data_IF_791795157840
#
_entry.id   IF_791795157840
#
_cell.length_a   1.000
_cell.length_b   1.000
_cell.length_c   1.000
_cell.angle_alpha   90.00
_cell.angle_beta   90.00
_cell.angle_gamma   90.00
#
_symmetry.space_group_name_H-M   'P 1'
#
loop_
_entity.id
_entity.type
_entity.pdbx_description
1 polymer ?
#
# COMPACT_ATOMS: atom_id res chain seq x y z
N UNK A 1 -21.38 -35.31 2.05
CA UNK A 1 -22.03 -34.46 2.99
C UNK A 1 -21.89 -32.90 2.04
N UNK A 2 -22.93 -32.35 1.66
CA UNK A 2 -22.70 -30.68 1.17
C UNK A 2 -22.74 -29.62 2.61
N UNK A 3 -22.18 -28.96 2.19
CA UNK A 3 -21.84 -28.23 3.19
C UNK A 3 -22.99 -26.97 3.81
N UNK A 4 -23.74 -26.90 4.53
CA UNK A 4 -25.22 -26.11 4.15
C UNK A 4 -25.43 -25.20 5.27
N UNK A 5 -24.25 -25.01 6.41
CA UNK A 5 -24.05 -23.68 7.12
C UNK A 5 -24.44 -22.76 6.02
N UNK A 6 -23.55 -22.15 5.34
CA UNK A 6 -23.99 -21.04 4.38
C UNK A 6 -24.94 -20.88 3.26
N UNK A 7 -25.71 -22.12 3.36
CA UNK A 7 -26.62 -21.83 2.09
C UNK A 7 -27.43 -20.94 1.65
N UNK A 8 -27.79 -19.89 3.14
CA UNK A 8 -28.29 -18.66 2.48
C UNK A 8 -27.87 -17.45 2.70
N UNK A 9 -26.64 -17.71 2.71
CA UNK A 9 -25.72 -16.07 2.89
C UNK A 9 -25.12 -16.02 1.93
N UNK A 10 -24.86 -14.72 1.05
CA UNK A 10 -24.11 -13.92 0.08
C UNK A 10 -22.79 -14.58 0.85
N UNK A 11 -21.69 -14.79 0.42
CA UNK A 11 -20.41 -15.07 0.32
C UNK A 11 -19.57 -14.11 -0.80
N UNK A 12 -19.16 -13.17 -0.42
CA UNK A 12 -18.60 -12.21 -1.37
C UNK A 12 -17.14 -12.67 -1.69
N UNK A 13 -16.61 -12.63 -2.87
CA UNK A 13 -15.32 -13.23 -2.95
C UNK A 13 -14.54 -11.61 -3.27
N UNK A 14 -13.25 -11.56 -3.01
CA UNK A 14 -11.98 -10.64 -3.02
C UNK A 14 -10.97 -11.27 -2.55
N UNK A 15 -9.69 -10.81 -3.22
CA UNK A 15 -8.53 -11.06 -2.23
C UNK A 15 -7.97 -9.75 -1.32
N UNK A 16 -6.37 -10.19 -0.97
CA UNK A 16 -5.95 -9.54 0.12
C UNK A 16 -5.36 -8.07 -0.60
N UNK A 17 -5.03 -7.82 -1.81
CA UNK A 17 -4.91 -6.51 -2.74
C UNK A 17 -3.76 -6.45 -3.56
N UNK A 18 -2.86 -7.20 -3.20
CA UNK A 18 -1.18 -7.07 -3.91
C UNK A 18 -1.91 -8.48 -5.09
N UNK A 19 -0.70 -8.20 -6.54
CA UNK A 19 -0.99 -9.22 -7.60
C UNK A 19 0.26 -9.02 -7.84
N UNK A 20 0.81 -10.20 -8.76
CA UNK A 20 2.02 -10.05 -9.84
C UNK A 20 1.87 -8.87 -10.48
N UNK A 21 3.02 -8.21 -10.59
CA UNK A 21 3.43 -7.25 -11.57
C UNK A 21 3.53 -7.72 -12.80
N UNK A 22 3.11 -6.96 -13.94
CA UNK A 22 3.67 -7.59 -14.95
C UNK A 22 4.79 -7.25 -15.58
N UNK A 23 5.84 -8.21 -16.44
CA UNK A 23 6.91 -8.06 -16.20
C UNK A 23 7.22 -6.42 -17.54
N UNK A 24 6.31 -6.24 -18.13
CA UNK A 24 6.33 -5.22 -19.24
C UNK A 24 6.33 -3.85 -18.13
N UNK A 25 5.61 -4.09 -17.15
CA UNK A 25 5.77 -2.83 -15.98
C UNK A 25 6.97 -2.20 -15.35
N UNK A 26 7.52 -2.36 -15.86
CA UNK A 26 8.72 -2.29 -14.85
C UNK A 26 9.82 -0.97 -14.50
N UNK A 27 8.52 0.55 -14.26
CA UNK A 27 8.89 1.49 -13.63
C UNK A 27 8.03 1.82 -12.50
N UNK A 28 8.73 2.39 -11.48
CA UNK A 28 8.42 2.69 -10.37
C UNK A 28 8.61 4.41 -9.94
N UNK A 29 7.59 4.27 -9.15
CA UNK A 29 7.39 6.13 -8.49
C UNK A 29 8.65 6.55 -8.00
N UNK A 30 9.74 5.78 -7.64
CA UNK A 30 10.78 6.07 -6.59
C UNK A 30 10.50 7.26 -5.77
N UNK A 31 9.32 7.41 -4.61
CA UNK A 31 8.99 8.48 -4.17
C UNK A 31 8.16 9.67 -4.77
N UNK A 32 8.50 9.73 -5.88
CA UNK A 32 7.74 10.69 -7.22
C UNK A 32 6.15 11.06 -6.44
N UNK A 33 5.49 12.07 -6.23
CA UNK A 33 4.06 12.35 -6.49
C UNK A 33 3.55 11.55 -8.02
N UNK A 34 1.99 11.19 -7.69
CA UNK A 34 1.33 10.39 -8.89
C UNK A 34 1.60 11.65 -10.13
N UNK A 35 1.06 12.29 -9.83
CA UNK A 35 1.27 13.23 -11.01
C UNK A 35 2.23 13.73 -11.57
N UNK A 36 3.37 13.86 -11.27
CA UNK A 36 4.93 14.04 -12.10
C UNK A 36 5.01 12.58 -12.34
N UNK A 37 4.92 11.38 -12.37
CA UNK A 37 4.39 9.83 -12.83
C UNK A 37 4.05 10.00 -14.19
N UNK A 38 2.81 10.36 -13.91
CA UNK A 38 1.60 10.22 -14.97
C UNK A 38 1.96 11.38 -16.22
N UNK A 39 2.89 12.66 -15.62
CA UNK A 39 3.73 12.93 -17.29
C UNK A 39 4.20 12.12 -17.90
N UNK A 40 4.72 11.05 -17.19
CA UNK A 40 5.32 10.69 -18.06
C UNK A 40 4.47 9.49 -18.88
N UNK A 41 4.89 9.52 -20.03
CA UNK A 41 4.32 9.06 -21.04
C UNK A 41 4.83 7.42 -20.78
N UNK A 42 5.49 6.59 -20.67
CA UNK A 42 6.03 5.51 -20.54
C UNK A 42 5.55 4.73 -19.34
N UNK A 43 5.22 5.62 -18.16
CA UNK A 43 4.88 5.13 -16.67
C UNK A 43 3.28 5.26 -16.83
N UNK A 44 2.82 6.27 -17.82
CA UNK A 44 1.29 6.41 -17.51
C UNK A 44 0.54 5.59 -18.18
N UNK A 45 1.25 5.14 -19.69
CA UNK A 45 0.57 4.20 -20.39
C UNK A 45 1.00 2.39 -19.67
N UNK A 46 1.70 2.29 -19.15
CA UNK A 46 2.09 1.13 -18.63
C UNK A 46 1.20 0.99 -17.27
N UNK A 47 0.99 2.03 -16.38
CA UNK A 47 0.38 1.91 -14.99
C UNK A 47 -0.93 2.05 -15.43
N UNK A 48 -1.78 2.65 -16.63
CA UNK A 48 -3.27 2.29 -17.14
C UNK A 48 -3.18 1.23 -17.23
N UNK A 49 -2.65 0.67 -18.47
CA UNK A 49 -2.89 -0.95 -18.85
C UNK A 49 -2.77 -1.90 -17.68
N UNK A 50 -1.80 -1.67 -16.69
CA UNK A 50 -1.69 -3.09 -15.57
C UNK A 50 -2.87 -2.79 -14.55
N UNK A 51 -3.37 -1.85 -14.81
CA UNK A 51 -4.88 -1.54 -13.54
C UNK A 51 -5.63 -2.37 -14.82
N UNK A 52 -6.00 -2.47 -16.14
CA UNK A 52 -6.57 -2.70 -16.62
C UNK A 52 -6.70 -4.30 -16.70
N UNK A 53 -5.51 -4.51 -17.06
CA UNK A 53 -5.42 -6.44 -16.93
C UNK A 53 -5.43 -6.81 -15.67
N UNK A 54 -5.12 -6.22 -14.68
CA UNK A 54 -5.28 -6.77 -13.23
C UNK A 54 -6.76 -6.63 -12.86
N UNK A 55 -7.63 -5.54 -13.27
CA UNK A 55 -9.00 -5.78 -12.98
C UNK A 55 -9.92 -6.46 -13.77
N UNK A 56 -9.48 -6.27 -15.33
CA UNK A 56 -10.16 -7.41 -16.12
C UNK A 56 -9.98 -9.03 -15.48
N UNK A 57 -8.96 -8.87 -15.82
CA UNK A 57 -8.31 -11.03 -14.93
C UNK A 57 -9.17 -11.17 -14.04
N UNK A 58 -9.51 -10.35 -12.39
CA UNK A 58 -10.31 -10.82 -11.31
C UNK A 58 -11.97 -10.48 -11.41
N UNK A 59 -12.13 -9.57 -12.58
CA UNK A 59 -13.86 -9.70 -12.59
C UNK A 59 -13.92 -11.04 -13.64
N UNK A 60 -13.03 -11.41 -14.54
CA UNK A 60 -13.43 -12.51 -15.27
C UNK A 60 -12.73 -13.84 -14.72
N UNK A 61 -12.28 -13.63 -13.24
CA UNK A 61 -11.89 -14.62 -12.64
C UNK A 61 -13.50 -14.63 -11.46
N UNK A 62 -14.13 -14.06 -11.56
CA UNK A 62 -15.77 -13.72 -11.11
C UNK A 62 -15.43 -13.29 -9.45
N UNK A 63 -14.42 -12.23 -8.98
CA UNK A 63 -14.54 -11.57 -7.94
C UNK A 63 -15.66 -10.58 -8.10
N UNK A 64 -15.94 -10.82 -6.24
CA UNK A 64 -17.39 -9.63 -6.45
C UNK A 64 -16.49 -8.40 -6.11
N UNK A 65 -15.91 -7.81 -5.07
CA UNK A 65 -14.48 -6.93 -5.05
C UNK A 65 -13.57 -6.81 -5.34
N UNK A 66 -12.65 -5.99 -6.58
CA UNK A 66 -11.94 -6.37 -7.03
C UNK A 66 -10.93 -5.13 -6.58
N UNK A 67 -9.43 -5.51 -6.69
CA UNK A 67 -8.34 -4.75 -6.28
C UNK A 67 -7.77 -3.84 -7.62
N UNK A 68 -6.78 -3.27 -6.93
CA UNK A 68 -5.64 -2.15 -7.65
C UNK A 68 -4.57 -2.90 -8.09
N UNK A 69 -3.97 -4.38 -7.28
CA UNK A 69 -3.02 -4.96 -7.21
C UNK A 69 -1.93 -4.35 -6.95
N UNK A 70 -2.01 -3.55 -5.73
CA UNK A 70 -0.72 -2.15 -5.05
C UNK A 70 -0.04 -2.02 -5.88
N UNK A 71 -0.48 -1.35 -7.27
CA UNK A 71 0.41 -1.32 -8.44
C UNK A 71 1.32 -0.31 -8.47
N UNK A 72 0.85 0.68 -7.83
CA UNK A 72 1.54 2.18 -7.35
C UNK A 72 2.70 2.03 -6.27
N UNK A 73 2.45 0.91 -5.67
CA UNK A 73 3.86 0.57 -4.76
C UNK A 73 5.44 0.81 -5.65
N UNK A 74 6.03 0.80 -5.67
CA UNK A 74 7.71 0.48 -6.09
C UNK A 74 7.57 -0.83 -5.93
N UNK A 75 8.42 -1.63 -7.37
CA UNK A 75 8.46 -3.18 -7.38
C UNK A 75 10.06 -3.33 -6.55
N UNK A 76 9.58 -3.42 -5.34
CA UNK A 76 10.71 -4.12 -4.04
C UNK A 76 10.25 -5.63 -3.45
N UNK A 77 11.68 -6.33 -2.92
CA UNK A 77 11.41 -7.39 -2.75
C UNK A 77 10.82 -7.26 -1.37
N UNK A 78 9.09 -8.35 -1.23
CA UNK A 78 8.90 -8.96 -0.56
C UNK A 78 7.69 -7.90 0.15
N UNK A 79 7.62 -6.79 -0.56
CA UNK A 79 6.42 -5.68 -0.20
C UNK A 79 6.32 -4.83 0.98
N UNK A 80 8.22 -4.36 0.96
CA UNK A 80 8.55 -3.62 1.56
C UNK A 80 7.90 -2.37 1.04
N UNK A 81 7.69 -2.09 -0.50
CA UNK A 81 7.01 -0.81 -0.59
C UNK A 81 5.74 -0.17 -0.15
N UNK A 82 5.12 -1.43 0.70
CA UNK A 82 3.51 -1.04 0.84
C UNK A 82 3.67 -0.27 2.82
N UNK A 83 5.19 -0.46 2.83
CA UNK A 83 5.38 0.22 3.81
C UNK A 83 6.26 1.78 3.70
N UNK A 84 6.83 1.29 2.69
CA UNK A 84 7.96 2.25 1.96
C UNK A 84 7.18 3.78 0.77
N UNK A 85 5.83 3.53 0.94
CA UNK A 85 4.92 4.40 0.01
C UNK A 85 4.69 5.70 0.74
N UNK A 86 4.25 5.86 1.76
CA UNK A 86 4.06 6.50 2.97
C UNK A 86 5.66 7.57 3.40
N UNK A 87 6.45 6.51 3.38
CA UNK A 87 7.55 6.95 4.32
C UNK A 87 8.87 7.90 2.92
N UNK A 88 8.52 7.38 1.63
CA UNK A 88 9.44 7.70 1.14
C UNK A 88 8.44 9.29 0.41
N UNK A 89 7.57 9.69 1.07
CA UNK A 89 6.69 10.63 0.68
C UNK A 89 6.03 11.87 2.03
N UNK A 90 6.62 11.63 2.78
CA UNK A 90 6.67 12.36 4.34
C UNK A 90 7.94 12.70 4.33
N UNK A 91 7.88 14.03 5.32
CA UNK A 91 8.85 14.45 6.10
C UNK A 91 9.36 14.25 7.20
N UNK A 92 10.81 14.44 7.44
CA UNK A 92 10.95 13.88 8.83
C UNK A 92 11.90 12.33 9.32
N UNK A 93 12.06 11.81 8.07
CA UNK A 93 12.17 10.48 7.98
C UNK A 93 13.49 10.92 6.96
N UNK A 94 14.72 10.34 7.12
CA UNK A 94 16.21 10.08 6.29
C UNK A 94 16.89 8.65 6.08
N UNK A 95 17.96 8.85 5.55
CA UNK A 95 18.41 7.15 5.38
C UNK A 95 17.76 6.09 4.70
N UNK A 96 18.82 5.36 4.71
CA UNK A 96 18.61 3.44 4.16
C UNK A 96 18.95 2.80 5.01
N UNK A 97 18.66 2.75 6.57
CA UNK A 97 19.64 1.95 7.67
C UNK A 97 18.23 0.60 7.56
N UNK A 98 19.60 0.04 8.19
CA UNK A 98 18.94 -1.73 8.70
C UNK A 98 18.77 -1.74 10.00
N UNK A 99 17.43 -1.50 10.79
CA UNK A 99 16.41 -1.41 11.81
C UNK A 99 17.99 -2.30 12.72
N UNK A 100 18.37 -1.43 14.25
CA UNK A 100 19.25 -1.86 15.05
C UNK A 100 18.54 -3.09 15.88
N UNK A 101 19.48 -3.78 16.43
CA UNK A 101 19.22 -4.89 17.23
C UNK A 101 18.15 -4.91 17.96
N UNK A 102 18.55 -3.30 18.66
CA UNK A 102 17.95 -3.19 20.56
C UNK A 102 16.20 -3.02 20.00
N UNK A 103 15.72 -1.97 18.94
CA UNK A 103 14.57 -1.94 18.09
C UNK A 103 13.94 -2.82 17.67
N UNK A 104 14.61 -3.83 16.75
CA UNK A 104 14.04 -5.00 16.25
C UNK A 104 13.27 -5.85 16.89
N UNK A 105 11.71 -5.55 16.56
CA UNK A 105 10.84 -6.47 16.98
C UNK A 105 11.04 -7.70 17.47
N UNK A 106 10.97 -8.62 18.57
CA UNK A 106 11.17 -10.36 18.54
C UNK A 106 10.59 -10.83 17.38
N UNK A 107 9.11 -10.53 17.07
CA UNK A 107 8.56 -11.07 15.97
C UNK A 107 9.23 -11.48 14.70
N UNK A 108 10.46 -10.72 14.60
CA UNK A 108 10.47 -10.59 12.99
C UNK A 108 12.10 -11.16 12.86
N UNK A 109 12.43 -11.91 13.72
CA UNK A 109 13.54 -12.87 13.95
C UNK A 109 13.11 -14.27 13.56
N UNK A 110 14.33 -14.71 12.48
CA UNK A 110 14.01 -16.23 11.68
C UNK A 110 15.12 -16.46 11.26
N UNK A 111 15.36 -18.18 11.46
CA UNK A 111 17.02 -18.52 11.38
C UNK A 111 17.53 -18.29 9.77
N UNK A 112 18.76 -17.95 10.01
CA UNK A 112 19.45 -17.93 8.68
C UNK A 112 19.24 -18.99 7.49
N UNK A 113 19.04 -18.54 6.32
CA UNK A 113 19.06 -19.42 5.25
C UNK A 113 16.74 -19.70 5.03
N UNK A 114 16.09 -18.82 5.44
CA UNK A 114 14.88 -18.61 5.87
C UNK A 114 14.89 -17.46 4.53
N UNK A 115 14.08 -17.66 4.20
CA UNK A 115 13.21 -15.83 3.13
C UNK A 115 12.87 -15.17 3.74
N UNK A 116 12.62 -15.49 5.00
CA UNK A 116 11.81 -14.90 5.80
C UNK A 116 13.18 -13.31 7.02
N UNK A 117 13.93 -14.63 7.28
CA UNK A 117 15.61 -14.30 7.39
C UNK A 117 16.18 -13.23 6.43
N UNK A 118 16.30 -13.41 5.38
CA UNK A 118 16.54 -12.90 4.09
C UNK A 118 15.69 -11.18 3.90
N UNK A 119 14.81 -11.25 4.46
CA UNK A 119 13.40 -10.04 4.28
C UNK A 119 14.24 -9.39 5.26
N UNK A 120 13.86 -9.67 7.06
CA UNK A 120 14.18 -8.66 7.38
C UNK A 120 15.49 -8.50 7.94
N UNK A 121 16.70 -9.12 7.49
CA UNK A 121 17.91 -8.67 7.06
C UNK A 121 18.14 -7.88 5.73
N UNK A 122 18.08 -7.86 4.53
CA UNK A 122 17.77 -6.99 3.47
C UNK A 122 16.75 -5.99 3.86
N UNK A 123 15.97 -5.93 4.52
CA UNK A 123 15.05 -4.57 4.47
C UNK A 123 15.52 -3.64 5.15
N UNK A 124 15.72 -2.15 4.32
CA UNK A 124 16.31 -0.76 5.33
C UNK A 124 15.19 0.11 4.95
N UNK A 125 15.11 0.76 6.12
CA UNK A 125 14.25 1.81 6.38
C UNK A 125 14.97 3.30 6.79
N UNK A 126 14.20 4.30 6.61
CA UNK A 126 14.10 5.43 6.88
C UNK A 126 14.45 5.52 8.65
N UNK A 127 15.16 6.11 9.34
CA UNK A 127 15.04 6.73 10.49
C UNK A 127 14.56 7.99 10.44
N UNK A 128 13.75 8.31 11.85
CA UNK A 128 12.79 9.31 12.03
C UNK A 128 13.76 10.53 12.50
N UNK A 129 14.03 11.50 12.41
CA UNK A 129 14.88 12.52 11.51
C UNK A 129 14.63 13.76 12.47
N UNK A 130 13.09 13.81 11.98
CA UNK A 130 12.61 15.15 12.48
C UNK A 130 10.86 15.27 12.82
N UNK A 131 10.15 16.04 12.89
CA UNK A 131 8.84 15.86 12.87
C UNK A 131 7.95 15.54 11.76
N UNK A 132 7.28 14.67 11.69
CA UNK A 132 6.69 13.79 10.84
C UNK A 132 5.96 14.74 10.29
N UNK A 133 5.68 15.30 9.00
CA UNK A 133 5.02 16.69 8.25
C UNK A 133 4.46 15.54 6.62
N UNK A 134 3.11 15.47 6.51
CA UNK A 134 2.33 14.78 5.89
C UNK A 134 2.83 15.22 4.48
N UNK A 135 2.99 14.63 3.49
CA UNK A 135 2.40 15.02 1.92
C UNK A 135 1.49 14.05 1.31
N UNK A 136 0.81 14.22 0.70
CA UNK A 136 -0.39 14.20 -0.60
C UNK A 136 0.33 12.44 -1.06
N UNK A 137 -0.37 11.56 -0.91
CA UNK A 137 0.24 10.03 -1.29
C UNK A 137 -0.87 9.99 -2.18
N UNK A 138 -1.80 10.55 -2.45
CA UNK A 138 -2.54 10.61 -3.94
C UNK A 138 -3.68 9.44 -3.98
N UNK A 139 -3.88 8.71 -3.10
CA UNK A 139 -4.79 7.71 -3.08
C UNK A 139 -6.34 7.58 -2.92
N UNK A 140 -6.44 9.23 -3.26
CA UNK A 140 -8.12 8.99 -3.74
C UNK A 140 -7.57 8.44 -5.52
N UNK A 141 -6.51 9.49 -6.14
CA UNK A 141 -6.58 10.09 -7.36
C UNK A 141 -6.15 8.42 -7.87
N UNK A 142 -5.38 7.41 -7.21
CA UNK A 142 -5.03 6.14 -7.59
C UNK A 142 -6.26 5.17 -7.94
N UNK A 143 -7.61 5.02 -6.89
CA UNK A 143 -8.13 4.72 -7.03
C UNK A 143 -9.05 5.19 -7.98
N UNK A 144 -9.20 6.23 -7.73
CA UNK A 144 -10.30 6.74 -9.00
C UNK A 144 -10.02 6.49 -10.54
N UNK A 145 -8.52 6.18 -10.47
CA UNK A 145 -7.83 5.26 -12.07
C UNK A 145 -8.51 3.78 -12.28
N UNK A 146 -8.49 3.42 -10.83
CA UNK A 146 -8.46 1.82 -10.83
C UNK A 146 -9.81 1.68 -10.80
N UNK A 147 -10.99 2.17 -10.11
CA UNK A 147 -12.34 2.09 -10.23
C UNK A 147 -12.57 2.70 -11.24
N UNK A 148 -12.32 3.28 -12.33
CA UNK A 148 -12.41 3.78 -13.70
C UNK A 148 -13.21 2.49 -14.67
N UNK A 149 -11.86 1.61 -14.20
CA UNK A 149 -11.54 0.20 -15.14
C UNK A 149 -12.94 -0.75 -14.96
N UNK A 150 -13.21 -0.54 -13.79
CA UNK A 150 -14.75 -1.43 -13.56
C UNK A 150 -15.59 -1.37 -12.84
N UNK A 151 -17.13 -2.10 -13.36
CA UNK A 151 -18.78 -1.13 -12.92
C UNK A 151 -18.61 -1.71 -11.30
N UNK A 152 -17.58 -2.94 -10.92
CA UNK A 152 -17.61 -3.90 -9.51
C UNK A 152 -16.64 -2.30 -8.42
N UNK A 153 -17.22 -3.02 -7.46
CA UNK A 153 -16.16 -2.15 -6.40
C UNK A 153 -15.10 -2.63 -6.29
N UNK A 154 -14.35 -1.74 -6.28
CA UNK A 154 -12.58 -1.61 -6.46
C UNK A 154 -12.16 -1.42 -5.06
N UNK A 155 -11.74 -2.16 -4.13
CA UNK A 155 -11.19 -1.74 -2.60
C UNK A 155 -10.08 -1.07 -2.75
N UNK A 156 -9.69 -0.19 -1.64
CA UNK A 156 -8.13 0.27 -1.56
C UNK A 156 -7.62 -0.17 0.03
N UNK A 157 -6.60 -0.83 -0.03
CA UNK A 157 -5.95 -1.11 1.19
C UNK A 157 -4.50 -0.32 1.28
N UNK A 158 -4.22 0.28 2.64
CA UNK A 158 -2.90 1.05 2.58
C UNK A 158 -2.20 0.13 4.36
N UNK A 159 -1.07 0.18 4.24
CA UNK A 159 -0.54 -0.12 5.85
C UNK A 159 -0.52 0.78 6.71
N UNK A 160 -0.85 0.07 7.80
CA UNK A 160 -1.36 0.75 8.97
C UNK A 160 -0.35 1.54 9.80
N UNK A 161 -0.42 2.38 10.25
CA UNK A 161 0.96 3.10 11.09
C UNK A 161 1.42 2.72 12.17
N UNK A 162 0.74 1.72 12.62
CA UNK A 162 1.67 0.75 13.88
C UNK A 162 2.19 -0.67 13.20
N UNK A 163 1.97 -1.08 12.43
CA UNK A 163 2.77 -1.55 11.57
C UNK A 163 4.53 -1.02 10.52
N UNK A 164 4.26 0.27 10.48
CA UNK A 164 4.89 0.88 9.53
C UNK A 164 5.48 1.10 11.07
N UNK A 165 5.73 1.66 12.59
CA UNK A 165 6.25 2.01 13.64
C UNK A 165 7.01 0.92 14.21
N UNK A 166 6.87 -0.71 13.78
CA UNK A 166 7.77 -1.78 14.32
C UNK A 166 9.14 -1.70 13.54
N UNK A 167 9.33 -0.83 12.21
CA UNK A 167 10.64 -0.74 11.93
C UNK A 167 11.10 0.62 11.96
N UNK A 168 10.54 2.05 12.76
CA UNK A 168 10.98 2.68 12.43
C UNK A 168 11.83 3.28 13.65
N UNK A 169 13.05 3.40 13.74
CA UNK A 169 14.37 4.20 14.66
C UNK A 169 13.88 5.67 15.18
N UNK A 170 13.57 5.86 16.35
CA UNK A 170 14.04 7.33 16.79
C UNK A 170 15.44 8.07 16.48
N UNK A 171 15.61 8.83 15.91
CA UNK A 171 17.03 9.78 15.91
C UNK A 171 16.61 11.12 16.10
N UNK A 172 15.34 11.82 16.99
CA UNK A 172 14.98 13.18 17.06
C UNK A 172 14.14 13.24 18.96
N UNK A 173 14.59 14.39 19.01
CA UNK A 173 14.20 14.85 20.32
C UNK A 173 12.60 15.01 20.65
N UNK A 174 12.29 15.25 19.20
CA UNK A 174 10.29 15.79 18.97
C UNK A 174 9.64 14.45 19.20
N UNK A 175 9.68 13.36 19.72
CA UNK A 175 9.32 12.29 19.53
C UNK A 175 9.44 11.51 21.03
N UNK A 176 8.94 11.17 22.15
CA UNK A 176 9.48 10.55 23.38
C UNK A 176 9.06 9.06 23.17
N UNK A 177 8.72 8.55 22.29
CA UNK A 177 8.35 7.65 22.09
C UNK A 177 7.87 7.09 21.16
N UNK A 178 7.65 5.68 20.40
CA UNK A 178 7.39 4.99 19.21
C UNK A 178 5.83 5.48 18.62
N UNK A 179 4.99 5.76 20.56
CA UNK A 179 3.46 5.37 20.10
C UNK A 179 3.17 7.09 19.93
N UNK A 180 4.43 8.12 20.11
CA UNK A 180 4.12 9.41 19.16
C UNK A 180 3.93 9.86 17.66
N UNK A 181 5.11 8.64 17.15
CA UNK A 181 5.93 8.62 16.34
C UNK A 181 4.58 7.85 15.24
N UNK A 182 3.98 6.40 15.55
CA UNK A 182 2.39 5.98 15.13
C UNK A 182 1.19 6.92 15.25
N UNK A 183 0.98 7.93 16.35
CA UNK A 183 -0.10 8.65 16.31
C UNK A 183 -0.04 9.69 15.22
N UNK A 184 1.52 10.71 15.00
CA UNK A 184 1.73 11.95 14.19
C UNK A 184 1.17 10.91 12.75
N UNK A 185 1.80 9.72 12.47
CA UNK A 185 1.63 9.02 11.33
C UNK A 185 0.04 9.00 10.57
N UNK A 186 -0.34 8.34 11.88
CA UNK A 186 -2.08 8.16 12.04
C UNK A 186 -2.62 9.46 11.53
N UNK A 187 -2.46 10.22 12.38
CA UNK A 187 -3.14 11.68 11.92
C UNK A 187 -2.58 11.93 10.57
N UNK A 188 -1.67 12.10 9.64
CA UNK A 188 -0.87 12.35 8.40
C UNK A 188 -2.07 11.53 7.47
N UNK A 189 -2.86 10.42 8.10
CA UNK A 189 -3.31 9.44 6.88
C UNK A 189 -5.25 9.86 7.31
N UNK A 190 -5.45 10.19 7.97
CA UNK A 190 -6.78 10.28 8.72
C UNK A 190 -7.93 10.97 7.96
N UNK A 191 -7.41 12.31 7.60
CA UNK A 191 -7.88 13.35 6.57
C UNK A 191 -8.57 13.06 5.55
N UNK A 192 -7.92 12.08 4.50
CA UNK A 192 -8.12 11.50 3.37
C UNK A 192 -9.39 10.05 3.48
N UNK A 193 -9.67 9.23 4.53
CA UNK A 193 -10.66 8.42 4.75
C UNK A 193 -11.83 8.97 4.34
N UNK A 194 -11.98 10.04 4.67
CA UNK A 194 -13.54 11.38 4.82
C UNK A 194 -13.44 12.05 3.17
N UNK A 195 -12.40 11.82 2.44
CA UNK A 195 -12.24 12.70 1.28
C UNK A 195 -12.82 11.71 0.39
N UNK A 196 -12.41 10.62 0.09
CA UNK A 196 -13.18 9.27 -0.44
C UNK A 196 -14.54 9.92 -0.85
N UNK A 197 -14.89 9.30 -2.20
CA UNK A 197 -16.37 9.57 -2.56
C UNK A 197 -17.23 8.96 -2.56
N UNK A 198 -18.40 8.95 -1.63
CA UNK A 198 -19.08 7.62 -1.35
C UNK A 198 -19.50 7.12 -2.73
N UNK A 199 -19.78 5.88 -3.18
CA UNK A 199 -20.21 5.48 -4.71
C UNK A 199 -21.55 5.71 -4.79
N UNK A 200 -21.72 7.48 -5.41
CA UNK A 200 -23.10 7.34 -6.09
C UNK A 200 -23.46 6.08 -6.30
N UNK A 201 -25.09 5.86 -6.10
CA UNK A 201 -25.60 5.07 -6.38
C UNK A 201 -26.02 5.43 -7.57
N UNK A 202 -25.71 5.02 -8.57
CA UNK A 202 -25.90 4.89 -9.87
C UNK A 202 -26.94 4.24 -10.25
N UNK A 203 -27.94 4.49 -9.55
CA UNK A 203 -29.15 3.99 -9.74
C UNK A 203 -29.32 3.14 -11.73
N UNK A 204 -29.37 2.13 -11.83
CA UNK A 204 -29.41 1.93 -13.28
C UNK A 204 -30.72 2.21 -13.78
N UNK A 205 -30.61 2.97 -14.52
CA UNK A 205 -31.80 3.23 -15.68
C UNK A 205 -31.60 2.45 -16.53
N UNK A 206 -32.48 0.97 -16.70
CA UNK A 206 -32.82 0.56 -17.65
C UNK A 206 -31.68 -0.37 -18.10
#
# INVERSE_FOLDING_TARGET
MALTVTKDLILPATVTGSWPRPRWFDTSMWGRPLDTCMMDVRFREKFQDALAVVIGDEDRAGLDILTHGDFHCDEDFAGRSWHHYPLQRWTGFEGDHLQSEKTRSPWLRYPPGTLLNEIYTAWRWPRVTGKIEHRPLDYPKIWRLAQGKSRKPVRFGTCCSQVMGLFLDIHTNKYKDNREVVWDMARSKSPRCTSWPTPSARRTRR
#
